data_IF_499059842625
#
_entry.id   IF_499059842625
#
_cell.length_a   1.000
_cell.length_b   1.000
_cell.length_c   1.000
_cell.angle_alpha   90.00
_cell.angle_beta   90.00
_cell.angle_gamma   90.00
#
_symmetry.space_group_name_H-M   'P 1'
#
loop_
_entity.id
_entity.type
_entity.pdbx_description
1 polymer ?
#
# COMPACT_ATOMS: atom_id res chain seq x y z
N UNK A 1 -28.85 12.53 -10.31
CA UNK A 1 -27.75 11.81 -10.09
C UNK A 1 -27.33 11.41 -11.32
N UNK A 2 -26.22 11.98 -11.97
CA UNK A 2 -25.32 12.26 -12.84
C UNK A 2 -24.84 10.40 -12.97
N UNK A 3 -24.84 9.49 -13.79
CA UNK A 3 -24.32 8.41 -14.18
C UNK A 3 -22.61 8.70 -14.19
N UNK A 4 -22.03 8.14 -13.18
CA UNK A 4 -20.93 8.00 -14.13
C UNK A 4 -20.61 6.96 -14.48
N UNK A 5 -20.05 6.75 -16.42
CA UNK A 5 -20.00 5.75 -17.21
C UNK A 5 -18.48 5.62 -17.12
N UNK A 6 -18.24 4.28 -16.78
CA UNK A 6 -17.02 3.86 -16.54
C UNK A 6 -16.51 3.25 -17.90
N UNK A 7 -17.16 3.43 -19.01
CA UNK A 7 -16.65 3.09 -20.12
C UNK A 7 -16.09 3.97 -20.57
N UNK A 8 -16.05 5.49 -20.58
CA UNK A 8 -15.68 6.43 -21.29
C UNK A 8 -13.92 6.98 -20.80
N UNK A 9 -13.49 6.23 -20.08
CA UNK A 9 -11.93 6.37 -19.89
C UNK A 9 -11.48 5.66 -20.29
N UNK A 10 -12.12 4.20 -20.63
CA UNK A 10 -10.78 3.00 -20.99
C UNK A 10 -10.78 3.61 -22.71
N UNK A 11 -11.84 4.12 -23.52
CA UNK A 11 -11.53 4.44 -24.48
C UNK A 11 -10.69 5.94 -25.25
N UNK A 12 -10.47 6.15 -24.12
CA UNK A 12 -9.32 7.72 -24.29
C UNK A 12 -7.98 6.74 -24.47
N UNK A 13 -7.83 6.13 -23.53
CA UNK A 13 -6.55 5.47 -23.63
C UNK A 13 -6.10 4.61 -24.98
N UNK A 14 -6.98 4.00 -25.44
CA UNK A 14 -7.19 3.25 -26.89
C UNK A 14 -6.89 4.08 -27.84
N UNK A 15 -7.38 5.37 -27.74
CA UNK A 15 -7.34 6.51 -29.21
C UNK A 15 -5.95 7.27 -29.57
N UNK A 16 -4.83 7.05 -28.73
CA UNK A 16 -4.00 7.48 -28.66
C UNK A 16 -2.60 6.73 -29.43
N UNK A 17 -2.71 5.80 -30.22
CA UNK A 17 -1.68 5.17 -31.07
C UNK A 17 -1.92 4.14 -32.00
N UNK A 18 -2.22 4.74 -32.93
CA UNK A 18 -2.24 4.32 -34.16
C UNK A 18 -2.00 5.01 -35.09
N UNK A 19 -0.99 5.85 -35.76
CA UNK A 19 -0.81 6.68 -36.71
C UNK A 19 0.62 6.12 -37.67
N UNK A 20 0.28 5.80 -39.00
CA UNK A 20 1.52 5.91 -39.57
C UNK A 20 2.60 4.67 -40.03
N UNK A 21 2.26 3.47 -40.55
CA UNK A 21 3.47 3.16 -41.12
C UNK A 21 3.91 3.42 -42.34
N UNK A 22 5.32 3.83 -42.30
CA UNK A 22 6.06 3.98 -43.23
C UNK A 22 7.17 5.12 -42.74
N UNK A 23 8.31 4.29 -43.07
CA UNK A 23 9.93 4.76 -43.11
C UNK A 23 10.39 4.53 -41.47
N UNK A 24 11.26 3.30 -41.71
CA UNK A 24 11.67 3.22 -40.71
C UNK A 24 12.95 4.03 -40.28
N UNK A 25 12.79 4.86 -39.36
CA UNK A 25 13.40 6.05 -38.61
C UNK A 25 13.54 5.22 -37.02
N UNK A 26 14.84 4.29 -37.09
CA UNK A 26 14.81 4.42 -35.60
C UNK A 26 15.32 5.09 -34.79
N UNK A 27 14.77 6.37 -34.42
CA UNK A 27 15.10 7.41 -33.72
C UNK A 27 15.01 6.41 -32.10
N UNK A 28 16.79 6.23 -31.73
CA UNK A 28 16.77 5.87 -30.70
C UNK A 28 16.41 7.43 -29.60
N UNK A 29 15.23 6.88 -29.08
CA UNK A 29 14.97 7.68 -27.86
C UNK A 29 15.82 7.10 -26.74
N UNK A 30 16.80 8.03 -26.87
CA UNK A 30 18.03 7.95 -25.20
C UNK A 30 17.45 8.85 -24.30
N UNK A 31 16.30 7.70 -23.53
CA UNK A 31 15.88 8.64 -22.27
C UNK A 31 17.26 9.35 -21.97
N UNK A 32 17.29 10.69 -21.68
CA UNK A 32 18.76 11.55 -21.22
C UNK A 32 18.42 11.37 -19.97
N UNK A 33 18.74 10.46 -18.96
CA UNK A 33 18.39 10.42 -17.66
C UNK A 33 19.90 11.89 -17.09
N UNK A 34 18.98 12.73 -16.67
CA UNK A 34 19.55 13.64 -15.95
C UNK A 34 20.59 13.41 -14.93
N UNK A 35 21.43 13.69 -14.76
CA UNK A 35 22.86 13.17 -13.74
C UNK A 35 22.24 13.98 -12.45
N UNK A 36 21.30 14.58 -12.82
CA UNK A 36 20.92 15.82 -11.24
C UNK A 36 20.54 14.66 -10.00
N UNK A 37 21.14 14.74 -9.06
CA UNK A 37 21.39 14.21 -7.95
C UNK A 37 19.65 13.05 -7.88
N UNK A 38 19.65 12.18 -7.83
CA UNK A 38 18.62 10.83 -7.30
C UNK A 38 17.92 11.48 -5.89
N UNK A 39 16.41 11.68 -6.42
CA UNK A 39 15.75 12.13 -5.22
C UNK A 39 15.94 11.54 -4.20
N UNK A 40 17.14 11.91 -3.13
CA UNK A 40 16.60 11.26 -1.35
C UNK A 40 15.52 12.39 -0.49
N UNK A 41 14.32 11.18 -0.69
CA UNK A 41 13.76 12.03 0.75
C UNK A 41 14.25 12.57 2.15
N UNK A 42 13.73 13.45 2.38
CA UNK A 42 14.36 13.39 3.71
C UNK A 42 14.02 12.99 4.85
N UNK A 43 14.82 12.42 5.40
CA UNK A 43 14.87 11.65 6.59
C UNK A 43 14.75 12.79 8.26
N UNK A 44 13.60 12.34 9.03
CA UNK A 44 13.60 12.69 9.91
C UNK A 44 13.95 11.70 11.53
N UNK A 45 14.67 12.20 12.38
CA UNK A 45 14.71 11.70 13.59
C UNK A 45 13.32 11.06 14.23
N UNK A 46 12.55 11.44 13.77
CA UNK A 46 10.93 11.09 14.74
C UNK A 46 10.69 9.78 13.51
N UNK A 47 11.20 9.73 12.27
CA UNK A 47 11.00 8.30 11.43
C UNK A 47 11.92 7.36 11.11
N UNK A 48 12.93 7.31 12.60
CA UNK A 48 13.53 6.30 12.18
C UNK A 48 13.43 5.13 12.53
N UNK A 49 12.23 5.06 13.02
CA UNK A 49 11.39 3.98 14.25
C UNK A 49 11.12 2.79 12.62
N UNK A 50 11.16 3.06 11.51
CA UNK A 50 10.68 2.19 10.51
C UNK A 50 11.96 1.36 10.15
N UNK A 51 13.25 2.43 10.41
CA UNK A 51 14.54 1.99 9.87
C UNK A 51 15.30 0.89 10.82
N UNK A 52 14.32 1.03 12.22
CA UNK A 52 14.95 0.14 13.42
C UNK A 52 14.81 -1.69 13.29
N UNK A 53 13.66 -1.96 12.24
CA UNK A 53 13.36 -3.07 12.33
C UNK A 53 14.85 -3.99 11.55
N UNK A 54 15.48 -3.22 10.71
CA UNK A 54 16.68 -3.53 9.68
C UNK A 54 17.00 -4.72 9.04
N UNK A 55 15.13 -4.44 7.98
CA UNK A 55 15.29 -5.87 7.17
C UNK A 55 14.72 -5.13 6.01
N UNK A 56 15.05 -5.68 4.76
CA UNK A 56 14.88 -5.46 3.79
C UNK A 56 13.82 -5.15 2.93
N UNK A 57 12.85 -6.41 3.28
CA UNK A 57 11.53 -6.30 2.62
C UNK A 57 10.69 -5.42 3.49
N UNK A 58 9.91 -4.32 3.30
CA UNK A 58 9.58 -3.47 4.01
C UNK A 58 7.43 -3.27 2.99
N UNK A 59 6.94 -3.04 4.23
CA UNK A 59 4.98 -3.26 3.93
C UNK A 59 4.19 -2.25 5.22
N UNK A 60 3.54 -1.12 4.69
CA UNK A 60 2.89 -0.54 5.34
C UNK A 60 1.51 -0.66 5.10
N UNK A 61 0.81 -0.85 5.81
CA UNK A 61 -0.79 -1.68 5.53
C UNK A 61 -1.83 -0.61 6.64
N UNK A 62 -2.64 0.48 5.56
CA UNK A 62 -3.31 1.35 7.14
C UNK A 62 -4.72 1.30 6.70
N UNK A 63 -5.49 0.98 7.48
CA UNK A 63 -7.09 0.47 7.82
C UNK A 63 -7.52 2.04 8.54
N UNK A 64 -8.85 2.50 8.31
CA UNK A 64 -9.14 3.90 8.75
C UNK A 64 -10.88 3.24 9.12
N UNK A 65 -10.98 2.35 8.35
CA UNK A 65 -12.70 1.87 8.78
C UNK A 65 -12.50 0.15 9.59
N UNK A 66 -13.88 0.43 10.05
CA UNK A 66 -13.85 -1.16 11.29
C UNK A 66 -14.25 -2.38 10.60
N UNK A 67 -14.70 -2.51 9.30
CA UNK A 67 -14.67 -3.77 8.50
C UNK A 67 -13.09 -3.91 7.92
N UNK A 68 -12.40 -2.70 7.30
CA UNK A 68 -11.06 -2.62 7.00
C UNK A 68 -10.56 -2.94 7.72
N UNK A 69 -9.92 -2.99 9.47
CA UNK A 69 -9.05 -3.51 10.16
C UNK A 69 -8.99 -4.86 10.15
N UNK A 70 -9.76 -5.82 9.37
CA UNK A 70 -9.99 -7.16 9.51
C UNK A 70 -9.12 -7.67 8.53
N UNK A 71 -9.40 -6.83 7.14
CA UNK A 71 -8.77 -6.73 5.82
C UNK A 71 -7.43 -6.62 6.05
N UNK A 72 -6.64 -5.79 6.93
CA UNK A 72 -5.84 -5.30 6.85
C UNK A 72 -4.84 -6.24 7.20
N UNK A 73 -5.45 -6.90 8.19
CA UNK A 73 -4.45 -8.38 8.94
C UNK A 73 -4.81 -9.25 8.03
N UNK A 74 -5.69 -9.39 7.24
CA UNK A 74 -5.84 -10.69 6.32
C UNK A 74 -4.66 -10.29 4.98
N UNK A 75 -5.06 -8.99 4.57
CA UNK A 75 -3.80 -8.58 4.11
C UNK A 75 -2.60 -8.82 4.27
N UNK A 76 -2.22 -8.55 5.72
CA UNK A 76 -0.66 -8.79 5.73
C UNK A 76 -0.48 -10.12 6.14
N UNK A 77 -1.42 -11.30 6.03
CA UNK A 77 -1.06 -11.99 6.32
C UNK A 77 -0.98 -12.56 4.37
N UNK A 78 -1.46 -12.08 3.91
CA UNK A 78 -1.28 -13.25 2.36
C UNK A 78 0.34 -12.12 2.02
N UNK A 79 0.63 -11.06 2.03
CA UNK A 79 2.29 -11.04 1.99
C UNK A 79 2.83 -11.60 2.18
N UNK A 80 2.49 -12.04 4.30
CA UNK A 80 3.85 -12.84 4.74
C UNK A 80 3.73 -14.11 3.96
N UNK A 81 2.56 -14.87 3.22
CA UNK A 81 2.73 -16.14 2.71
C UNK A 81 2.81 -16.05 1.08
N UNK A 82 2.76 -15.04 0.44
CA UNK A 82 3.47 -14.77 -0.78
C UNK A 82 4.83 -14.62 -0.54
N UNK A 83 5.29 -14.00 0.64
CA UNK A 83 6.89 -13.59 0.69
C UNK A 83 7.59 -15.22 0.79
N UNK A 84 7.17 -15.73 1.97
CA UNK A 84 7.54 -17.29 2.32
C UNK A 84 7.26 -18.42 0.55
N UNK A 85 6.22 -17.98 0.14
CA UNK A 85 6.37 -19.36 -0.98
C UNK A 85 7.15 -18.89 -2.60
N UNK A 86 7.13 -17.50 -2.54
CA UNK A 86 7.40 -16.73 -3.96
C UNK A 86 8.57 -16.44 -4.10
N UNK A 87 9.32 -16.06 -2.60
CA UNK A 87 11.07 -15.38 -2.46
C UNK A 87 11.62 -16.14 -1.68
N UNK A 88 10.75 -17.43 -1.36
CA UNK A 88 11.55 -18.33 -0.29
C UNK A 88 11.99 -17.92 1.17
N UNK A 89 11.77 -16.63 1.17
CA UNK A 89 11.63 -16.33 2.48
C UNK A 89 11.34 -16.25 3.59
N UNK A 90 11.62 -15.55 5.20
CA UNK A 90 10.88 -16.21 6.29
C UNK A 90 10.58 -14.60 7.09
N UNK A 91 9.39 -15.24 7.77
CA UNK A 91 9.06 -14.34 9.00
C UNK A 91 10.43 -13.29 9.59
N UNK A 92 11.04 -13.22 9.75
CA UNK A 92 12.07 -12.69 10.46
C UNK A 92 12.84 -12.10 9.62
N UNK A 93 12.67 -12.04 8.12
CA UNK A 93 13.37 -11.24 7.13
C UNK A 93 12.76 -10.32 6.09
N UNK A 94 11.04 -9.90 6.86
CA UNK A 94 10.27 -9.11 6.57
C UNK A 94 9.83 -8.35 7.69
N UNK A 95 9.64 -7.08 7.30
CA UNK A 95 8.83 -6.06 8.52
C UNK A 95 8.26 -5.24 7.80
N UNK A 96 6.88 -5.22 8.62
CA UNK A 96 5.58 -5.28 8.08
C UNK A 96 4.97 -4.17 9.52
N UNK A 97 4.36 -2.98 9.41
CA UNK A 97 3.40 -2.03 10.16
C UNK A 97 2.43 -2.29 9.48
N UNK A 98 0.99 -2.56 10.23
CA UNK A 98 0.19 -2.50 10.32
C UNK A 98 -0.65 -1.31 11.25
N UNK A 99 -0.69 -0.30 10.49
CA UNK A 99 -1.58 0.88 11.59
C UNK A 99 -3.37 0.72 11.23
N UNK A 100 -3.60 1.44 12.66
CA UNK A 100 -5.38 0.69 12.78
C UNK A 100 -5.60 2.62 13.14
N UNK A 101 -6.23 3.35 12.45
CA UNK A 101 -6.76 4.75 12.87
C UNK A 101 -8.34 4.82 12.47
N UNK A 102 -8.73 5.67 13.16
CA UNK A 102 -10.27 6.15 12.76
C UNK A 102 -10.92 5.51 13.38
N UNK A 103 -11.84 4.49 12.80
CA UNK A 103 -12.81 3.14 13.11
C UNK A 103 -11.97 1.65 13.29
N UNK A 104 -10.81 2.11 12.84
CA UNK A 104 -10.04 0.50 12.93
C UNK A 104 -9.23 0.94 14.02
N UNK A 105 -9.48 1.80 14.67
CA UNK A 105 -8.02 2.13 15.70
C UNK A 105 -8.40 1.12 17.03
N UNK A 106 -9.51 0.61 17.43
CA UNK A 106 -10.31 -0.97 18.38
C UNK A 106 -9.20 -1.76 18.57
N UNK A 107 -8.82 -2.32 16.89
CA UNK A 107 -8.00 -3.31 17.10
C UNK A 107 -6.36 -3.48 17.27
N UNK A 108 -6.28 -2.34 17.25
CA UNK A 108 -4.99 -1.59 18.32
C UNK A 108 -4.82 -2.04 19.57
N UNK A 109 -6.14 -2.00 20.56
CA UNK A 109 -6.32 -1.60 22.04
C UNK A 109 -6.02 -3.48 22.52
N UNK A 110 -5.55 -3.57 23.74
CA UNK A 110 -5.06 -4.67 24.58
C UNK A 110 -6.98 -4.55 25.10
N UNK A 111 -6.26 -5.99 25.56
CA UNK A 111 -8.13 -6.92 26.34
C UNK A 111 -8.24 -6.19 27.90
N UNK A 112 -7.40 -4.74 27.81
CA UNK A 112 -8.45 -4.17 29.17
C UNK A 112 -8.40 -2.95 28.67
N UNK A 113 -8.48 -2.22 27.60
CA UNK A 113 -9.06 -1.64 26.85
C UNK A 113 -10.45 -1.80 26.48
N UNK A 114 -10.56 -3.22 25.59
CA UNK A 114 -11.68 -3.66 25.15
C UNK A 114 -12.52 -4.24 26.53
N UNK A 115 -12.40 -4.59 27.56
CA UNK A 115 -12.81 -4.77 28.79
C UNK A 115 -13.54 -3.75 29.10
N UNK A 116 -13.05 -2.64 29.59
CA UNK A 116 -13.21 -1.17 29.66
C UNK A 116 -14.72 -0.86 28.54
N UNK A 117 -14.23 -0.49 27.28
CA UNK A 117 -14.63 0.14 26.58
C UNK A 117 -15.63 -0.60 24.98
N UNK A 118 -15.99 -1.85 25.28
CA UNK A 118 -16.14 -2.59 24.39
C UNK A 118 -17.55 -2.49 23.69
N UNK A 119 -18.35 -1.72 24.25
CA UNK A 119 -19.75 -0.96 23.44
C UNK A 119 -19.57 -0.05 23.01
N UNK A 120 -18.62 0.66 23.20
CA UNK A 120 -17.65 1.99 21.71
C UNK A 120 -17.33 1.21 20.80
N UNK A 121 -16.37 0.18 21.07
CA UNK A 121 -15.69 -0.49 19.94
C UNK A 121 -16.21 -1.13 18.98
N UNK A 122 -17.08 -1.75 19.82
CA UNK A 122 -18.33 -2.69 18.62
C UNK A 122 -18.94 -1.61 18.00
N UNK A 123 -19.63 -0.73 18.18
CA UNK A 123 -20.42 0.30 17.74
C UNK A 123 -19.64 1.08 16.39
N UNK A 124 -18.13 0.95 16.70
CA UNK A 124 -17.01 1.65 15.59
C UNK A 124 -16.54 0.27 14.80
N UNK A 125 -16.09 -0.75 14.92
CA UNK A 125 -15.65 -1.94 14.34
C UNK A 125 -16.76 -2.21 13.35
N UNK A 126 -17.64 -2.30 14.00
CA UNK A 126 -18.98 -3.29 13.55
C UNK A 126 -18.84 -4.60 13.44
N UNK A 127 -18.05 -5.53 14.57
CA UNK A 127 -18.42 -6.75 14.70
C UNK A 127 -18.68 -7.05 16.41
#
# INVERSE_FOLDING_TARGET
>A
MRKNNPIKRRKFLAGAGLAATGASMVASAQAKTSNGSSFTPQRHTEDSWMGELGISHRAFIDSSTGQGGIAAVNFASNIMRAHAMGYGGSDDDYGMIVCFRHASAPYGFNDSMWAKYSDVFVGRTRI
#
